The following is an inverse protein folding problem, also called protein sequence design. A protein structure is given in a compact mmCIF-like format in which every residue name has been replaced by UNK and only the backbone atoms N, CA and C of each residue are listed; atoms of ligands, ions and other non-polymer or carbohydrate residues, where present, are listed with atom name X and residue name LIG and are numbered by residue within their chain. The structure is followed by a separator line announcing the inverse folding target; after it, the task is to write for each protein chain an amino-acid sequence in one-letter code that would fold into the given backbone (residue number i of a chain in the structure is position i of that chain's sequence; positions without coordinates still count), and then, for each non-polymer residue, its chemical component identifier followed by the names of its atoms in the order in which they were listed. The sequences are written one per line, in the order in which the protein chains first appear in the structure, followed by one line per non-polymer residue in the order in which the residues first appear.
data_IF_387573830774
#
_entry.id   IF_387573830774
#
_cell.length_a   1.000
_cell.length_b   1.000
_cell.length_c   1.000
_cell.angle_alpha   90.00
_cell.angle_beta   90.00
_cell.angle_gamma   90.00
#
_symmetry.space_group_name_H-M   'P 1'
#
loop_
_entity.id
_entity.type
_entity.pdbx_description
1 polymer ?
#
# COMPACT_ATOMS: atom_id res chain seq x y z
N UNK A 1 10.32 -17.01 0.27
CA UNK A 1 8.92 -16.66 -0.93
C UNK A 1 10.26 -15.26 -0.42
N UNK A 2 10.58 -14.99 -2.19
CA UNK A 2 10.82 -13.54 -2.24
C UNK A 2 10.27 -12.56 -2.72
N UNK A 3 10.09 -11.37 -2.63
CA UNK A 3 8.71 -10.38 -2.39
C UNK A 3 9.88 -9.20 -3.27
N UNK A 4 9.24 -8.65 -4.29
CA UNK A 4 10.04 -7.99 -5.22
C UNK A 4 8.86 -6.74 -5.00
N UNK A 5 9.73 -5.48 -5.11
CA UNK A 5 8.74 -4.22 -4.98
C UNK A 5 7.76 -4.00 -6.10
N UNK A 6 8.31 -4.80 -7.54
CA UNK A 6 7.29 -4.61 -8.44
C UNK A 6 5.78 -5.45 -8.18
N UNK A 7 6.44 -6.12 -7.38
CA UNK A 7 4.60 -7.37 -7.42
C UNK A 7 3.34 -6.16 -6.71
N UNK A 8 4.37 -5.34 -6.06
CA UNK A 8 3.26 -4.46 -5.44
C UNK A 8 2.57 -3.41 -6.32
N UNK A 9 1.12 -3.34 -6.56
CA UNK A 9 0.33 -1.70 -7.10
C UNK A 9 -0.03 -1.46 -6.36
N UNK A 10 0.01 0.17 -6.28
CA UNK A 10 -0.67 1.25 -5.63
C UNK A 10 -2.22 1.63 -5.83
N UNK A 11 -3.05 1.44 -5.00
CA UNK A 11 -4.14 2.70 -5.37
C UNK A 11 -4.37 3.54 -4.48
N UNK A 12 -5.22 4.78 -4.50
CA UNK A 12 -5.34 5.67 -3.86
C UNK A 12 -6.83 6.51 -4.31
N UNK A 13 -7.69 6.47 -3.08
CA UNK A 13 -8.95 7.03 -3.83
C UNK A 13 -8.84 8.59 -2.53
N UNK A 14 -9.77 9.57 -2.89
CA UNK A 14 -10.41 10.19 -2.01
C UNK A 14 -11.53 9.48 -0.51
N UNK A 15 -11.29 9.91 0.33
CA UNK A 15 -12.95 9.48 1.55
C UNK A 15 -12.81 10.53 2.09
N UNK A 16 -13.98 11.01 2.02
CA UNK A 16 -14.48 12.23 2.71
C UNK A 16 -13.48 13.16 2.31
N UNK A 17 -13.10 14.09 3.63
CA UNK A 17 -12.00 14.94 3.96
C UNK A 17 -10.41 14.69 3.88
N UNK A 18 -10.03 13.32 3.30
CA UNK A 18 -8.79 12.74 3.21
C UNK A 18 -8.64 11.72 2.37
N UNK A 19 -6.83 11.87 1.75
CA UNK A 19 -6.97 10.92 0.89
C UNK A 19 -6.19 9.79 1.47
N UNK A 20 -6.54 7.87 1.21
CA UNK A 20 -6.24 7.06 1.48
C UNK A 20 -5.71 6.52 0.30
N UNK A 21 -4.51 5.26 0.71
CA UNK A 21 -3.53 4.84 -0.10
C UNK A 21 -3.45 3.24 0.33
N UNK A 22 -2.93 1.98 -0.80
CA UNK A 22 -3.28 0.95 0.07
C UNK A 22 -2.17 0.49 -0.88
N UNK A 23 -1.46 -0.63 -0.48
CA UNK A 23 -0.42 -1.90 -1.07
C UNK A 23 -1.61 -2.66 -2.01
N UNK A 24 -1.58 -2.91 -3.41
CA UNK A 24 -1.98 -4.15 -3.64
C UNK A 24 -0.84 -5.07 -4.21
N UNK A 25 -1.56 -6.86 -4.44
CA UNK A 25 -0.85 -7.63 -5.35
C UNK A 25 -1.77 -8.49 -5.80
N UNK A 26 -0.91 -9.20 -6.88
CA UNK A 26 -1.38 -10.33 -8.16
C UNK A 26 -2.28 -9.77 -8.70
N UNK A 27 -2.58 -8.69 -8.97
CA UNK A 27 -3.50 -8.10 -9.66
C UNK A 27 -5.09 -7.53 -8.90
N UNK A 28 -5.19 -7.79 -7.52
CA UNK A 28 -5.80 -7.41 -6.82
C UNK A 28 -6.55 -5.94 -6.77
N UNK A 29 -7.60 -5.51 -6.92
CA UNK A 29 -8.16 -4.42 -5.95
C UNK A 29 -7.96 -3.83 -4.65
N UNK A 30 -8.09 -5.02 -3.57
CA UNK A 30 -8.16 -5.05 -2.65
C UNK A 30 -7.14 -4.46 -2.18
N UNK A 31 -7.19 -3.73 -0.56
CA UNK A 31 -5.71 -3.71 0.45
C UNK A 31 -5.54 -5.17 0.34
N UNK A 32 -3.65 -5.31 0.54
CA UNK A 32 -2.63 -6.20 1.02
C UNK A 32 -2.88 -5.97 2.90
N UNK A 33 -3.50 -6.97 3.56
CA UNK A 33 -3.26 -7.16 4.57
C UNK A 33 -4.71 -6.38 5.38
N UNK A 34 -5.59 -5.08 4.59
CA UNK A 34 -6.22 -4.94 5.02
C UNK A 34 -5.98 -3.24 5.58
N UNK A 35 -4.52 -2.94 5.04
CA UNK A 35 -3.95 -1.87 5.25
C UNK A 35 -4.30 -0.38 4.77
N UNK A 36 -4.71 0.45 5.36
CA UNK A 36 -4.79 1.40 4.84
C UNK A 36 -4.08 2.98 5.18
N UNK A 37 -3.42 3.17 4.30
CA UNK A 37 -2.59 4.75 4.55
C UNK A 37 -3.05 6.06 4.06
N UNK A 38 -3.21 6.76 5.10
CA UNK A 38 -4.15 7.89 5.28
C UNK A 38 -2.63 9.67 4.48
N UNK A 39 -2.83 10.37 4.21
CA UNK A 39 -3.03 11.31 3.93
C UNK A 39 -3.78 12.68 3.80
N UNK A 40 -3.37 13.97 4.08
CA UNK A 40 -3.98 15.18 3.47
C UNK A 40 -3.74 15.20 2.39
N UNK A 41 -3.21 15.10 1.36
CA UNK A 41 -3.18 15.13 -0.17
C UNK A 41 -3.02 13.58 -0.96
N UNK A 42 -3.61 13.86 -2.21
CA UNK A 42 -3.37 12.14 -2.57
C UNK A 42 -1.86 11.88 -2.89
N UNK A 43 -0.72 12.68 -3.08
CA UNK A 43 0.31 12.40 -2.89
C UNK A 43 0.93 12.28 -1.88
N UNK A 44 0.69 12.67 -1.13
CA UNK A 44 0.90 12.35 0.59
C UNK A 44 0.62 10.71 1.03
N UNK A 45 -0.76 9.93 0.88
CA UNK A 45 -1.18 9.14 0.44
C UNK A 45 -0.46 8.26 -0.20
N UNK A 46 -0.45 8.44 -1.30
CA UNK A 46 0.70 7.57 -2.71
C UNK A 46 2.21 7.21 -1.91
N UNK A 47 2.96 8.26 -1.40
CA UNK A 47 3.72 8.41 -1.00
C UNK A 47 3.95 7.71 0.30
N UNK A 48 2.86 7.29 1.45
CA UNK A 48 3.15 6.67 2.49
C UNK A 48 2.57 4.90 1.84
N UNK A 49 2.07 4.42 0.93
CA UNK A 49 1.48 3.41 0.04
C UNK A 49 2.84 3.17 -0.22
N UNK A 50 3.82 4.24 -0.47
CA UNK A 50 4.86 3.34 -1.70
C UNK A 50 5.98 3.14 -0.06
N UNK A 51 6.24 3.77 0.60
CA UNK A 51 7.26 3.41 1.54
C UNK A 51 6.66 2.02 2.34
N UNK A 52 5.08 2.01 2.41
CA UNK A 52 4.47 0.90 2.70
C UNK A 52 5.23 -0.56 2.14
N UNK A 53 5.35 -0.41 0.61
CA UNK A 53 5.77 -1.34 -0.21
C UNK A 53 6.97 -1.81 0.08
N UNK A 54 7.92 -0.64 0.26
CA UNK A 54 9.26 -0.52 0.31
C UNK A 54 9.30 -1.36 1.73
N UNK A 55 8.84 -1.01 2.90
CA UNK A 55 8.92 -2.34 4.14
C UNK A 55 8.23 -3.75 3.94
N UNK A 56 7.05 -3.94 3.35
CA UNK A 56 6.95 -4.99 3.20
C UNK A 56 8.18 -5.69 2.52
N UNK A 57 8.87 -5.28 1.07
CA UNK A 57 9.79 -5.72 0.55
C UNK A 57 11.03 -6.40 1.28
N UNK A 58 11.18 -5.21 2.04
CA UNK A 58 12.66 -5.41 3.15
C UNK A 58 12.22 -6.22 4.36
N UNK A 59 11.02 -6.82 4.80
CA UNK A 59 10.22 -7.54 5.94
C UNK A 59 9.13 -8.01 5.30
N UNK A 60 9.22 -8.93 4.75
CA UNK A 60 8.25 -9.95 4.19
C UNK A 60 7.36 -10.57 5.51
N UNK A 61 7.92 -10.53 6.39
CA UNK A 61 7.17 -11.03 8.31
C UNK A 61 6.14 -10.32 8.23
N UNK A 62 6.02 -8.86 7.75
CA UNK A 62 4.96 -7.98 8.28
C UNK A 62 3.95 -8.38 7.23
N UNK A 63 3.75 -9.42 6.62
CA UNK A 63 2.82 -9.73 5.94
C UNK A 63 1.60 -10.97 6.84
N UNK A 64 0.83 -10.74 7.17
CA UNK A 64 0.04 -11.17 7.49
C UNK A 64 -1.03 -12.28 7.04
N UNK A 65 -1.09 -13.54 6.76
CA UNK A 65 -2.13 -14.50 6.42
C UNK A 65 -3.54 -14.71 6.88
#
# INVERSE_FOLDING_TARGET
MTIDRNDFGIKTESRGARWVAWVTRDGSDKPLDSVLLCGQTRDEAESNARAWADKLTADPILIRN
#
